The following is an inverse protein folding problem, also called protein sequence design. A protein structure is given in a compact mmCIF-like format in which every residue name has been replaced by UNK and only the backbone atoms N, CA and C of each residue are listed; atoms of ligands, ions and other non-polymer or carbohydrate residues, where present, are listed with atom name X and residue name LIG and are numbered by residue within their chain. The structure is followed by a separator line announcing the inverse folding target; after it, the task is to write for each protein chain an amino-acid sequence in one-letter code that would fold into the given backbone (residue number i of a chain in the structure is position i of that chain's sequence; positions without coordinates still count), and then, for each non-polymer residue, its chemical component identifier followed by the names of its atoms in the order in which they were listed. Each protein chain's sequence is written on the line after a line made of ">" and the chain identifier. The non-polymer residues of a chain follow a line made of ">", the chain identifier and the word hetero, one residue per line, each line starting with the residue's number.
data_IF_864892640387
#
_entry.id   IF_864892640387
#
_cell.length_a   1.000
_cell.length_b   1.000
_cell.length_c   1.000
_cell.angle_alpha   90.00
_cell.angle_beta   90.00
_cell.angle_gamma   90.00
#
_symmetry.space_group_name_H-M   'P 1'
#
loop_
_entity.id
_entity.type
_entity.pdbx_description
1 polymer ?
#
# COMPACT_ATOMS: atom_id res chain seq x y z
N UNK A 1 6.19 -1.85 -17.33
CA UNK A 1 6.95 -2.25 -16.05
C UNK A 1 7.96 -1.46 -15.68
N UNK A 2 7.68 -0.52 -14.86
CA UNK A 2 8.97 -0.10 -13.80
C UNK A 2 9.89 -1.11 -13.74
N UNK A 3 11.05 -1.16 -14.00
CA UNK A 3 12.35 -2.22 -13.59
C UNK A 3 12.02 -2.37 -12.17
N UNK A 4 12.93 -3.21 -12.13
CA UNK A 4 13.52 -3.71 -10.36
C UNK A 4 13.81 -2.27 -9.48
N UNK A 5 15.04 -1.98 -10.60
CA UNK A 5 15.82 -0.69 -9.58
C UNK A 5 14.55 0.50 -9.20
N UNK A 6 13.32 0.58 -9.96
CA UNK A 6 12.54 1.71 -9.51
C UNK A 6 11.84 1.31 -8.27
N UNK A 7 11.44 -0.03 -8.35
CA UNK A 7 10.60 -0.54 -7.18
C UNK A 7 11.59 -0.66 -6.18
N UNK A 8 12.90 -1.42 -6.33
CA UNK A 8 13.42 -0.99 -4.96
C UNK A 8 14.28 0.44 -4.48
N UNK A 9 14.37 1.75 -5.84
CA UNK A 9 14.70 2.65 -4.73
C UNK A 9 13.44 3.67 -4.63
N UNK A 10 11.95 3.27 -4.70
CA UNK A 10 10.93 3.58 -4.49
C UNK A 10 10.67 2.72 -2.61
N UNK A 11 11.12 1.19 -2.61
CA UNK A 11 10.88 1.10 -1.46
C UNK A 11 11.72 1.38 -0.12
N UNK A 12 13.19 1.21 -0.79
CA UNK A 12 14.34 1.97 -0.20
C UNK A 12 14.08 3.37 0.65
N UNK A 13 14.00 4.29 -0.39
CA UNK A 13 13.90 5.51 -0.18
C UNK A 13 12.50 5.89 0.76
N UNK A 14 11.56 5.23 0.83
CA UNK A 14 10.18 5.44 1.97
C UNK A 14 10.49 4.56 2.97
N UNK A 15 11.23 3.75 2.74
CA UNK A 15 11.90 2.78 4.58
C UNK A 15 12.66 3.52 5.10
N UNK A 16 13.83 4.66 4.39
CA UNK A 16 14.85 5.23 4.85
C UNK A 16 14.26 6.71 5.53
N UNK A 17 12.75 7.16 4.76
CA UNK A 17 12.17 8.07 5.53
C UNK A 17 11.50 8.09 6.37
N UNK A 18 10.87 6.72 6.75
CA UNK A 18 10.32 6.22 8.16
C UNK A 18 10.94 6.00 8.76
N UNK A 19 12.42 4.95 8.78
CA UNK A 19 13.35 4.81 9.43
C UNK A 19 13.99 6.70 10.29
N UNK A 20 14.21 6.90 9.52
CA UNK A 20 14.56 8.86 10.17
C UNK A 20 12.82 9.30 10.76
N UNK A 21 11.87 9.33 10.32
CA UNK A 21 10.87 9.62 11.09
C UNK A 21 10.46 8.91 12.24
N UNK A 22 10.73 7.64 12.37
CA UNK A 22 10.25 6.76 13.25
C UNK A 22 11.22 6.81 14.72
N UNK A 23 12.58 7.10 14.72
CA UNK A 23 13.74 6.61 15.11
C UNK A 23 14.27 5.95 15.54
N UNK A 24 14.39 5.23 14.48
CA UNK A 24 14.73 3.52 14.27
C UNK A 24 13.36 2.37 14.54
N UNK A 25 12.64 2.87 15.05
CA UNK A 25 11.36 1.54 15.14
C UNK A 25 11.23 1.58 13.97
N UNK A 26 10.81 2.14 12.54
CA UNK A 26 11.22 1.08 11.39
C UNK A 26 13.07 1.08 11.28
N UNK A 27 13.78 -0.27 11.35
CA UNK A 27 15.08 -0.27 10.84
C UNK A 27 14.87 -0.98 9.47
N UNK A 28 16.77 -1.27 9.70
CA UNK A 28 17.35 -1.53 8.50
C UNK A 28 16.67 -2.82 7.99
N UNK A 29 16.20 -3.97 8.77
CA UNK A 29 15.65 -4.93 8.71
C UNK A 29 14.31 -4.73 7.46
N UNK A 30 13.24 -3.95 8.14
CA UNK A 30 12.32 -3.45 7.92
C UNK A 30 12.42 -2.74 6.43
N UNK A 31 12.78 -2.06 6.17
CA UNK A 31 13.44 -1.86 4.59
C UNK A 31 13.40 -2.87 3.67
N UNK A 32 14.66 -3.12 4.23
CA UNK A 32 14.73 -4.91 3.47
C UNK A 32 13.83 -5.75 3.23
N UNK A 33 13.19 -6.18 3.88
CA UNK A 33 11.79 -6.97 4.00
C UNK A 33 10.85 -6.23 3.09
N UNK A 34 10.94 -5.10 3.19
CA UNK A 34 9.94 -3.94 2.27
C UNK A 34 9.89 -3.93 1.11
N UNK A 35 11.52 -3.37 0.76
CA UNK A 35 11.87 -3.28 -0.21
C UNK A 35 12.37 -4.82 -1.39
N UNK A 36 12.49 -5.61 -0.46
CA UNK A 36 12.37 -7.06 -1.28
C UNK A 36 11.34 -7.89 -1.91
N UNK A 37 9.91 -7.40 -1.49
CA UNK A 37 8.67 -7.49 -1.66
C UNK A 37 7.86 -6.83 -2.59
N UNK A 38 8.41 -5.54 -2.50
CA UNK A 38 8.05 -4.37 -3.87
C UNK A 38 9.05 -4.73 -5.01
N UNK A 39 9.78 -5.06 -4.89
CA UNK A 39 10.58 -5.78 -6.15
C UNK A 39 10.51 -6.74 -6.71
N UNK A 40 10.71 -8.04 -5.97
CA UNK A 40 10.91 -9.74 -6.35
C UNK A 40 9.52 -10.38 -6.31
N UNK A 41 8.53 -9.76 -4.89
CA UNK A 41 7.09 -10.38 -4.13
C UNK A 41 6.02 -10.76 -5.39
N UNK A 42 5.70 -9.70 -5.64
CA UNK A 42 4.84 -10.82 -6.90
C UNK A 42 4.84 -11.06 -8.32
N UNK A 43 5.92 -10.78 -8.56
CA UNK A 43 7.20 -11.17 -9.79
C UNK A 43 7.75 -12.48 -9.95
N UNK A 44 7.78 -13.34 -8.64
CA UNK A 44 8.11 -14.40 -8.54
C UNK A 44 7.40 -15.38 -9.08
N UNK A 45 6.21 -14.77 -9.41
CA UNK A 45 5.35 -15.65 -10.52
C UNK A 45 5.18 -15.48 -11.81
N UNK A 46 6.06 -14.48 -12.47
CA UNK A 46 6.43 -13.43 -13.78
C UNK A 46 7.65 -14.48 -13.90
N UNK A 47 8.51 -14.50 -13.08
CA UNK A 47 10.18 -15.44 -13.02
C UNK A 47 9.27 -16.96 -13.25
N UNK A 48 8.39 -17.43 -12.60
CA UNK A 48 8.41 -19.25 -12.46
C UNK A 48 7.84 -19.34 -13.97
N UNK A 49 6.96 -18.36 -14.60
CA UNK A 49 6.56 -18.65 -16.23
C UNK A 49 8.12 -18.55 -16.80
N UNK A 50 8.37 -17.18 -16.65
CA UNK A 50 9.70 -17.29 -17.45
C UNK A 50 10.46 -18.67 -17.19
N UNK A 51 10.94 -19.00 -16.06
CA UNK A 51 11.83 -20.36 -15.55
C UNK A 51 10.92 -21.76 -16.48
N UNK A 52 9.41 -21.60 -16.52
CA UNK A 52 8.96 -23.13 -16.92
C UNK A 52 9.29 -22.91 -18.67
N UNK A 53 9.29 -21.36 -19.03
CA UNK A 53 9.08 -21.26 -20.52
C UNK A 53 10.42 -21.83 -21.13
N UNK A 54 11.63 -21.44 -20.04
CA UNK A 54 12.88 -22.32 -20.34
C UNK A 54 13.38 -23.99 -20.37
N UNK A 55 12.37 -24.48 -19.81
CA UNK A 55 12.45 -25.63 -19.26
C UNK A 55 11.90 -26.72 -20.35
N UNK A 56 10.00 -26.31 -20.49
CA UNK A 56 8.97 -27.35 -21.08
C UNK A 56 8.64 -26.63 -22.40
N UNK A 57 8.34 -27.14 -23.33
CA UNK A 57 7.68 -26.75 -24.99
C UNK A 57 6.51 -26.27 -24.14
N UNK A 58 5.77 -25.16 -25.67
CA UNK A 58 4.97 -24.56 -24.87
C UNK A 58 3.56 -25.32 -25.22
N UNK A 59 3.61 -26.13 -24.72
CA UNK A 59 2.26 -27.11 -24.61
C UNK A 59 2.55 -28.48 -23.45
N UNK A 60 3.51 -28.07 -22.58
CA UNK A 60 3.51 -29.06 -21.21
C UNK A 60 3.18 -28.65 -20.49
N UNK A 61 3.10 -29.49 -19.23
CA UNK A 61 2.64 -28.97 -17.82
C UNK A 61 3.28 -28.09 -17.43
N UNK A 62 5.02 -27.95 -17.77
CA UNK A 62 5.39 -26.88 -17.14
C UNK A 62 4.92 -25.58 -17.86
N UNK A 63 4.18 -25.58 -18.71
CA UNK A 63 4.16 -24.09 -18.93
C UNK A 63 2.48 -23.59 -18.32
N UNK A 64 1.83 -24.44 -18.05
CA UNK A 64 0.73 -24.60 -17.81
C UNK A 64 0.68 -23.99 -16.00
N UNK A 65 1.92 -24.90 -15.59
CA UNK A 65 1.96 -24.51 -14.03
C UNK A 65 2.61 -23.11 -13.94
N UNK A 66 3.38 -22.66 -14.92
CA UNK A 66 3.63 -21.30 -14.85
C UNK A 66 3.32 -20.34 -15.12
N UNK A 67 2.10 -20.16 -16.06
CA UNK A 67 0.89 -19.29 -16.22
C UNK A 67 0.19 -19.38 -14.92
N UNK A 68 -0.66 -20.48 -14.18
CA UNK A 68 -0.86 -20.48 -13.18
C UNK A 68 -0.60 -19.79 -12.06
N UNK A 69 1.16 -20.00 -12.09
CA UNK A 69 2.35 -19.20 -11.15
C UNK A 69 1.55 -17.67 -11.18
N UNK A 70 2.05 -16.91 -12.56
CA UNK A 70 1.67 -15.91 -12.69
C UNK A 70 0.65 -15.41 -12.42
N UNK A 71 -0.61 -16.31 -12.86
CA UNK A 71 -1.82 -15.62 -12.45
C UNK A 71 -2.39 -15.87 -10.69
N UNK A 72 -1.64 -16.19 -9.89
CA UNK A 72 -1.58 -16.61 -8.80
C UNK A 72 -0.76 -15.92 -7.74
N UNK A 73 0.17 -15.88 -8.30
CA UNK A 73 1.20 -14.91 -7.58
C UNK A 73 1.67 -13.70 -7.60
N UNK A 74 1.21 -13.33 -9.20
CA UNK A 74 1.13 -11.86 -9.74
C UNK A 74 -0.08 -11.38 -9.42
N UNK A 75 -1.20 -11.46 -8.50
CA UNK A 75 -2.14 -11.18 -8.21
C UNK A 75 -1.87 -10.19 -6.70
N UNK A 76 -2.67 -8.96 -6.88
CA UNK A 76 -2.12 -8.13 -5.76
C UNK A 76 -2.64 -8.53 -4.02
N UNK A 77 -3.63 -9.57 -4.04
CA UNK A 77 -4.29 -10.11 -2.95
C UNK A 77 -3.61 -11.77 -2.64
N UNK A 78 -3.65 -12.35 -3.48
CA UNK A 78 -3.28 -13.75 -3.43
C UNK A 78 -1.84 -13.73 -3.08
N UNK A 79 -0.54 -13.03 -3.67
CA UNK A 79 0.56 -13.05 -2.94
C UNK A 79 0.49 -13.39 -1.58
N UNK A 80 0.39 -12.09 -0.89
CA UNK A 80 0.23 -12.13 0.70
C UNK A 80 -0.78 -13.12 0.98
N UNK A 81 -1.73 -13.83 0.17
CA UNK A 81 -2.07 -14.76 1.11
C UNK A 81 -1.97 -16.17 0.97
N UNK A 82 -1.23 -16.51 -0.17
CA UNK A 82 -0.73 -17.57 -0.60
C UNK A 82 0.76 -17.84 -0.21
N UNK A 83 1.78 -16.64 -0.36
CA UNK A 83 3.31 -16.87 0.04
C UNK A 83 3.65 -16.33 1.45
N UNK A 84 2.51 -15.25 2.28
CA UNK A 84 2.27 -14.58 3.38
C UNK A 84 2.84 -15.48 4.43
N UNK A 85 2.26 -16.40 4.38
CA UNK A 85 2.83 -16.92 5.79
C UNK A 85 4.10 -17.78 5.55
N UNK A 86 4.37 -18.55 4.73
CA UNK A 86 5.59 -19.48 4.71
C UNK A 86 6.38 -17.88 4.48
N UNK A 87 6.35 -17.06 3.82
CA UNK A 87 7.78 -16.24 3.76
C UNK A 87 7.80 -15.66 5.07
N UNK A 88 6.71 -15.18 5.60
CA UNK A 88 6.99 -14.53 7.10
C UNK A 88 8.49 -15.32 7.73
N UNK A 89 7.55 -16.55 7.89
CA UNK A 89 8.53 -17.63 8.48
C UNK A 89 10.04 -17.07 7.94
N UNK A 90 10.28 -17.19 7.12
CA UNK A 90 11.49 -17.29 6.12
C UNK A 90 12.33 -15.90 6.56
N UNK A 91 11.53 -14.71 6.08
CA UNK A 91 11.96 -13.35 6.25
C UNK A 91 12.41 -13.71 8.07
N UNK A 92 11.59 -13.91 8.82
CA UNK A 92 12.12 -13.59 10.05
C UNK A 92 13.09 -14.26 10.91
N UNK A 93 13.34 -15.78 10.26
CA UNK A 93 14.90 -16.13 10.01
C UNK A 93 15.92 -15.64 9.56
N UNK A 94 15.51 -15.09 8.29
CA UNK A 94 16.64 -14.11 7.65
C UNK A 94 17.29 -13.16 8.44
N UNK A 95 15.92 -12.47 9.39
CA UNK A 95 15.99 -11.38 9.68
C UNK A 95 17.41 -11.70 11.21
N UNK A 96 16.91 -12.75 11.32
CA UNK A 96 17.75 -13.47 13.08
C UNK A 96 18.90 -13.40 12.65
N UNK A 97 18.87 -14.09 11.43
CA UNK A 97 20.38 -14.55 11.16
C UNK A 97 21.35 -13.15 10.31
N UNK A 98 20.75 -12.21 9.68
CA UNK A 98 21.85 -11.43 9.73
C UNK A 98 21.97 -10.39 10.73
N UNK A 99 21.34 -10.41 11.89
CA UNK A 99 21.23 -9.96 13.64
C UNK A 99 22.43 -10.67 13.46
N UNK A 100 22.55 -11.95 14.11
CA UNK A 100 23.40 -12.75 14.83
C UNK A 100 25.01 -12.83 13.97
N UNK A 101 25.02 -12.60 12.75
CA UNK A 101 26.01 -12.27 12.01
C UNK A 101 26.69 -10.62 11.93
N UNK A 102 26.18 -9.87 12.57
CA UNK A 102 26.24 -8.52 12.70
C UNK A 102 26.43 -7.56 11.28
N UNK A 103 25.63 -8.28 10.44
CA UNK A 103 25.27 -7.50 8.83
C UNK A 103 24.47 -6.33 9.06
N UNK A 104 23.47 -6.41 9.25
CA UNK A 104 22.03 -5.30 9.83
C UNK A 104 22.06 -5.35 11.08
N UNK A 105 22.45 -3.73 11.72
CA UNK A 105 22.20 -3.21 13.28
C UNK A 105 20.64 -2.93 13.88
N UNK A 106 19.67 -3.52 13.99
CA UNK A 106 18.60 -2.33 14.20
C UNK A 106 18.73 -1.70 15.15
N UNK A 107 18.35 -0.35 15.74
CA UNK A 107 18.25 0.14 16.65
C UNK A 107 17.53 -0.28 18.29
N UNK A 108 16.57 -1.49 18.19
CA UNK A 108 16.34 -2.27 18.84
C UNK A 108 16.80 -3.20 19.16
N UNK A 109 17.88 -3.61 18.83
CA UNK A 109 18.93 -5.00 19.15
C UNK A 109 17.98 -6.29 18.74
N UNK A 110 17.08 -5.87 17.80
CA UNK A 110 15.74 -7.37 17.81
C UNK A 110 15.47 -7.73 16.42
N UNK A 111 15.73 -8.81 16.17
CA UNK A 111 15.23 -9.06 14.83
C UNK A 111 13.59 -9.49 14.44
N UNK A 112 13.60 -9.30 12.94
CA UNK A 112 11.97 -9.45 12.87
C UNK A 112 11.21 -10.06 13.07
N UNK A 113 9.62 -9.89 13.73
CA UNK A 113 8.60 -11.02 14.41
C UNK A 113 8.15 -11.48 12.62
N UNK A 114 7.73 -12.59 12.85
CA UNK A 114 6.91 -13.30 11.79
C UNK A 114 5.76 -12.34 11.54
N UNK A 115 5.06 -11.77 12.46
CA UNK A 115 3.82 -10.92 11.93
C UNK A 115 4.26 -9.46 11.75
N UNK A 116 5.73 -9.15 11.97
CA UNK A 116 6.25 -7.64 11.19
C UNK A 116 6.43 -8.45 9.78
N UNK A 117 7.16 -9.59 9.65
CA UNK A 117 7.64 -9.77 8.23
C UNK A 117 6.46 -10.55 7.12
N UNK A 118 5.27 -10.28 7.84
CA UNK A 118 3.56 -10.59 6.74
C UNK A 118 3.46 -9.30 6.74
N UNK A 119 3.12 -8.45 7.61
CA UNK A 119 2.64 -7.08 7.26
C UNK A 119 3.85 -6.34 6.20
N UNK A 120 5.25 -6.42 6.36
CA UNK A 120 5.92 -5.27 5.45
C UNK A 120 6.08 -6.43 4.27
N UNK A 121 5.81 -7.82 4.35
CA UNK A 121 5.54 -8.41 2.69
C UNK A 121 4.49 -7.70 2.39
N UNK A 122 3.11 -7.86 2.81
CA UNK A 122 1.95 -7.50 2.33
C UNK A 122 1.83 -6.10 1.74
N UNK A 123 2.92 -5.06 2.44
CA UNK A 123 3.10 -3.94 2.39
C UNK A 123 4.09 -3.89 0.78
N UNK A 124 5.14 -4.27 0.49
CA UNK A 124 6.04 -4.23 -0.15
C UNK A 124 5.18 -4.86 -1.66
N UNK A 125 4.29 -6.09 -1.09
CA UNK A 125 3.56 -6.77 -2.74
C UNK A 125 2.87 -5.20 -2.87
N UNK A 126 2.26 -4.90 -2.24
CA UNK A 126 1.27 -3.43 -2.83
C UNK A 126 1.47 -2.22 -3.19
N UNK A 127 3.06 -2.24 -2.90
CA UNK A 127 3.60 -1.05 -3.15
C UNK A 127 4.24 -1.32 -5.05
N UNK A 128 4.59 -2.69 -5.01
CA UNK A 128 5.12 -3.31 -6.18
C UNK A 128 3.76 -2.69 -7.23
N UNK A 129 2.58 -3.25 -6.83
CA UNK A 129 1.48 -2.81 -7.74
C UNK A 129 0.79 -1.66 -7.74
N UNK A 130 1.56 -0.53 -6.79
CA UNK A 130 1.20 0.53 -6.71
C UNK A 130 1.90 1.43 -8.58
N UNK A 131 3.03 0.59 -8.35
CA UNK A 131 4.06 1.54 -9.30
C UNK A 131 3.57 0.29 -10.58
N UNK A 132 3.21 -0.54 -10.72
CA UNK A 132 3.13 -0.93 -12.34
C UNK A 132 1.49 -0.80 -12.48
N UNK A 133 0.83 -0.63 -11.89
CA UNK A 133 -0.75 -0.04 -12.39
C UNK A 133 -0.52 1.65 -12.65
N UNK A 134 0.27 2.20 -12.42
CA UNK A 134 0.85 3.23 -12.94
C UNK A 134 1.66 3.37 -14.25
N UNK A 135 2.38 2.49 -14.42
CA UNK A 135 3.30 2.92 -15.36
C UNK A 135 3.51 1.28 -16.28
N UNK A 136 3.00 0.42 -15.98
CA UNK A 136 2.84 -0.81 -16.83
C UNK A 136 1.33 -0.70 -18.15
N UNK A 137 1.62 -1.23 -19.12
CA UNK A 137 1.17 -1.51 -20.44
C UNK A 137 0.22 -0.69 -20.94
N UNK A 138 1.08 0.90 -19.99
CA UNK A 138 0.93 2.21 -20.87
C UNK A 138 -0.69 2.98 -20.33
N UNK A 139 -0.48 2.37 -19.06
CA UNK A 139 -2.07 2.66 -18.30
C UNK A 139 -3.47 1.73 -19.34
N UNK A 140 -3.14 0.80 -19.93
CA UNK A 140 -4.33 -0.36 -20.05
C UNK A 140 -4.29 -1.79 -18.97
N UNK A 141 -3.78 -1.18 -17.83
CA UNK A 141 -4.04 -2.20 -16.73
C UNK A 141 -5.32 -2.55 -16.40
N UNK A 142 -6.22 -3.80 -16.02
CA UNK A 142 -7.34 -3.73 -15.74
C UNK A 142 -7.64 -2.47 -14.24
N UNK A 143 -6.87 -3.02 -13.64
CA UNK A 143 -7.22 -1.56 -12.37
C UNK A 143 -7.30 -0.19 -12.86
N UNK A 144 -6.16 0.42 -13.81
CA UNK A 144 -5.98 1.63 -14.29
C UNK A 144 -7.23 2.08 -14.97
N UNK A 145 -7.71 0.81 -15.91
CA UNK A 145 -8.88 1.36 -16.86
C UNK A 145 -10.13 1.18 -16.02
N UNK A 146 -10.17 0.41 -14.86
CA UNK A 146 -11.47 0.65 -14.27
C UNK A 146 -11.13 2.02 -13.24
N UNK A 147 -9.96 2.13 -13.06
CA UNK A 147 -10.23 3.49 -12.78
C UNK A 147 -10.88 4.64 -13.29
N UNK A 148 -10.46 4.59 -14.63
CA UNK A 148 -10.82 5.72 -15.83
C UNK A 148 -12.25 5.58 -15.70
N UNK A 149 -12.39 4.34 -16.31
CA UNK A 149 -13.96 4.02 -16.20
C UNK A 149 -15.04 4.73 -15.07
N UNK A 150 -14.41 5.06 -13.81
CA UNK A 150 -15.09 5.66 -12.90
C UNK A 150 -15.52 7.46 -13.41
N UNK A 151 -14.78 8.12 -14.19
CA UNK A 151 -15.17 9.31 -15.07
C UNK A 151 -15.84 9.15 -15.85
N UNK A 152 -15.69 10.29 -16.70
CA UNK A 152 -16.59 10.89 -17.72
C UNK A 152 -15.51 11.14 -19.19
N UNK A 153 -15.79 10.59 -20.26
CA UNK A 153 -14.90 10.56 -21.32
C UNK A 153 -15.43 10.97 -22.54
N UNK A 154 -16.94 11.04 -22.74
CA UNK A 154 -17.00 10.52 -24.18
C UNK A 154 -17.85 11.58 -24.94
N UNK A 155 -18.11 13.00 -24.10
CA UNK A 155 -18.42 14.89 -24.37
C UNK A 155 -18.30 15.32 -22.92
N UNK A 156 -18.24 16.29 -23.07
CA UNK A 156 -18.19 17.71 -22.07
C UNK A 156 -19.41 17.12 -20.56
N UNK A 157 -18.46 16.90 -19.42
CA UNK A 157 -19.30 16.62 -18.54
C UNK A 157 -20.56 16.92 -18.28
N UNK A 158 -21.30 17.07 -18.57
CA UNK A 158 -22.78 17.75 -16.96
C UNK A 158 -22.54 18.47 -16.08
N UNK A 159 -23.02 19.41 -16.39
CA UNK A 159 -22.86 20.26 -15.28
C UNK A 159 -23.82 19.57 -14.14
N UNK A 160 -23.59 19.00 -12.77
CA UNK A 160 -24.04 18.55 -11.77
C UNK A 160 -23.94 19.55 -10.72
N UNK A 161 -25.54 20.13 -10.47
CA UNK A 161 -25.51 21.20 -9.23
C UNK A 161 -25.35 20.12 -7.30
N UNK A 162 -25.85 19.52 -7.80
CA UNK A 162 -25.80 18.07 -6.55
C UNK A 162 -24.43 17.95 -6.17
N UNK A 163 -23.43 17.76 -7.37
CA UNK A 163 -22.16 17.50 -6.87
C UNK A 163 -21.54 18.83 -6.44
N UNK A 164 -21.84 19.83 -6.86
CA UNK A 164 -21.36 21.10 -5.72
C UNK A 164 -21.45 21.38 -4.47
N UNK A 165 -22.79 21.12 -4.03
CA UNK A 165 -23.26 20.97 -2.98
C UNK A 165 -22.84 20.42 -2.11
N UNK A 166 -23.01 18.59 -2.67
CA UNK A 166 -22.11 17.65 -2.03
C UNK A 166 -20.27 17.91 -1.47
N UNK A 167 -19.89 17.79 -2.60
CA UNK A 167 -18.50 18.07 -2.48
C UNK A 167 -18.01 19.65 -1.62
N UNK A 168 -18.85 20.19 -2.33
CA UNK A 168 -18.79 21.69 -1.13
C UNK A 168 -18.70 21.11 0.61
N UNK A 169 -20.32 20.79 0.57
CA UNK A 169 -20.49 20.51 2.16
C UNK A 169 -19.26 19.18 2.98
N UNK A 170 -18.58 18.23 1.96
CA UNK A 170 -17.68 17.58 2.22
C UNK A 170 -16.42 17.51 2.69
N UNK A 171 -15.81 18.70 1.59
CA UNK A 171 -14.87 19.57 1.62
C UNK A 171 -14.75 20.22 3.13
N UNK A 172 -15.86 21.09 3.09
CA UNK A 172 -15.89 21.92 4.14
C UNK A 172 -15.78 21.06 5.88
N UNK A 173 -16.75 20.42 5.75
CA UNK A 173 -16.74 20.01 6.66
C UNK A 173 -15.49 18.58 7.47
N UNK A 174 -14.79 18.28 6.30
CA UNK A 174 -13.16 18.04 6.61
C UNK A 174 -12.24 18.64 6.95
N UNK A 175 -12.43 20.26 6.43
CA UNK A 175 -11.15 21.45 6.68
C UNK A 175 -12.20 21.86 8.33
N UNK A 176 -13.00 22.32 8.42
CA UNK A 176 -13.71 22.75 9.91
C UNK A 176 -13.72 21.65 10.74
N UNK A 177 -14.02 20.59 10.26
CA UNK A 177 -13.60 19.21 11.58
C UNK A 177 -12.35 19.32 11.61
N UNK A 178 -11.32 19.49 10.63
CA UNK A 178 -9.77 19.30 11.22
C UNK A 178 -9.13 20.41 12.00
N UNK A 179 -9.65 21.57 11.64
CA UNK A 179 -9.17 22.89 12.47
C UNK A 179 -10.12 22.35 13.90
N UNK A 180 -11.10 21.90 13.94
CA UNK A 180 -12.22 21.87 15.28
C UNK A 180 -11.23 20.56 15.93
N UNK A 181 -10.54 19.62 15.77
CA UNK A 181 -10.20 18.64 16.48
C UNK A 181 -8.71 18.94 17.13
N UNK A 182 -7.35 20.01 16.23
CA UNK A 182 -7.03 20.48 16.24
C UNK A 182 -6.47 21.80 17.08
N UNK A 183 -7.52 22.35 17.31
CA UNK A 183 -7.51 24.00 17.76
C UNK A 183 -6.97 23.54 19.42
N UNK A 184 -6.31 24.65 19.57
CA UNK A 184 -5.02 24.89 20.95
C UNK A 184 -5.61 24.38 22.23
N UNK A 185 -7.24 25.05 22.42
CA UNK A 185 -7.66 24.83 23.33
C UNK A 185 -8.04 22.78 23.62
N UNK A 186 -7.93 22.18 23.19
CA UNK A 186 -8.42 20.83 23.35
C UNK A 186 -8.46 19.75 24.21
N UNK A 187 -7.06 20.46 25.22
CA UNK A 187 -6.84 19.36 26.45
C UNK A 187 -5.85 17.93 25.98
N UNK A 188 -6.18 17.25 24.43
CA UNK A 188 -5.76 15.99 24.40
C UNK A 188 -4.91 15.84 24.42
N UNK A 189 -4.03 14.79 24.03
CA UNK A 189 -2.83 14.23 23.28
C UNK A 189 -2.88 14.62 21.90
N UNK A 190 -1.95 14.72 21.25
CA UNK A 190 -1.27 14.91 19.65
C UNK A 190 -1.63 13.52 19.60
N UNK A 191 -1.21 12.53 19.99
CA UNK A 191 -1.75 11.13 19.48
C UNK A 191 -3.75 10.80 19.31
N UNK A 192 -4.03 11.28 20.46
CA UNK A 192 -5.65 11.42 20.08
C UNK A 192 -6.01 12.22 19.74
N UNK A 193 -5.31 13.33 18.76
CA UNK A 193 -6.26 14.00 18.19
C UNK A 193 -5.93 13.71 16.45
N UNK A 194 -4.78 13.24 16.36
CA UNK A 194 -4.65 12.26 15.16
C UNK A 194 -5.46 11.04 14.66
N UNK A 195 -5.69 10.39 15.77
CA UNK A 195 -7.01 9.14 15.72
C UNK A 195 -7.91 9.93 15.50
N UNK A 196 -8.07 10.89 15.76
CA UNK A 196 -9.62 11.76 15.90
C UNK A 196 -10.11 12.39 14.26
N UNK A 197 -8.76 12.93 13.90
CA UNK A 197 -8.39 13.42 12.58
C UNK A 197 -8.40 12.40 11.25
N UNK A 198 -8.03 11.35 12.00
CA UNK A 198 -7.82 10.28 10.68
C UNK A 198 -9.36 9.40 10.83
N UNK A 199 -10.23 9.30 12.09
CA UNK A 199 -11.61 8.93 11.71
C UNK A 199 -12.64 9.67 10.88
N UNK A 200 -12.07 11.25 11.21
CA UNK A 200 -12.77 12.61 10.43
C UNK A 200 -12.66 12.16 8.81
N UNK A 201 -11.15 11.80 8.74
CA UNK A 201 -11.09 11.66 6.82
C UNK A 201 -11.40 10.49 6.82
N UNK A 202 -11.45 9.09 7.26
CA UNK A 202 -12.15 7.93 6.91
C UNK A 202 -13.60 8.08 7.25
N UNK A 203 -14.67 9.16 7.67
CA UNK A 203 -16.00 9.46 7.42
C UNK A 203 -16.51 10.00 6.32
N UNK A 204 -15.54 10.88 6.13
CA UNK A 204 -15.69 11.78 4.99
C UNK A 204 -15.50 10.88 3.88
N UNK A 205 -14.28 10.37 3.48
CA UNK A 205 -13.74 9.51 2.17
C UNK A 205 -15.14 8.39 1.93
N UNK A 206 -15.45 7.48 3.22
CA UNK A 206 -16.13 7.37 3.44
C UNK A 206 -17.96 7.48 2.76
N UNK A 207 -18.40 8.54 2.88
CA UNK A 207 -19.70 9.06 2.92
C UNK A 207 -19.11 9.49 0.81
N UNK A 208 -18.24 10.09 0.62
CA UNK A 208 -18.08 10.55 -0.78
C UNK A 208 -17.76 9.25 -1.74
N UNK A 209 -17.45 8.09 -1.11
CA UNK A 209 -16.97 7.13 -2.17
C UNK A 209 -18.63 6.95 -2.31
N UNK A 210 -19.08 6.89 -1.68
CA UNK A 210 -20.55 6.18 -1.21
C UNK A 210 -21.56 7.07 -2.31
N UNK A 211 -21.42 8.15 -2.30
CA UNK A 211 -21.89 9.77 -2.90
C UNK A 211 -21.42 8.85 -4.73
N UNK A 212 -20.22 9.27 -4.81
CA UNK A 212 -19.85 8.94 -5.90
C UNK A 212 -20.13 7.31 -6.43
N UNK A 213 -19.85 6.37 -5.90
CA UNK A 213 -21.10 5.02 -6.34
C UNK A 213 -22.24 5.00 -6.56
N UNK A 214 -22.81 5.46 -6.12
CA UNK A 214 -24.22 6.27 -5.87
C UNK A 214 -24.78 6.81 -7.69
N UNK A 215 -24.08 7.47 -7.84
CA UNK A 215 -23.96 8.58 -9.05
C UNK A 215 -23.36 7.49 -10.52
N UNK A 216 -22.36 6.80 -10.32
CA UNK A 216 -21.97 5.77 -11.14
C UNK A 216 -22.81 4.45 -11.23
N UNK A 217 -22.76 3.93 -10.24
CA UNK A 217 -24.19 2.17 -10.36
C UNK A 217 -24.95 2.59 -10.27
N UNK A 218 -25.53 3.28 -9.33
CA UNK A 218 -27.38 3.17 -8.62
C UNK A 218 -28.18 4.41 -9.27
N UNK A 219 -27.64 5.38 -10.13
CA UNK A 219 -28.46 6.05 -11.14
C UNK A 219 -28.87 5.96 -12.71
N UNK A 220 -29.43 5.71 -13.22
CA UNK A 220 -30.04 5.02 -14.54
C UNK A 220 -30.68 6.25 -15.50
N UNK A 221 -29.92 6.92 -16.12
CA UNK A 221 -28.56 6.33 -16.99
C UNK A 221 -27.58 7.00 -15.66
N UNK A 222 -26.68 6.30 -15.61
CA UNK A 222 -25.18 6.52 -15.27
C UNK A 222 -24.81 8.22 -15.11
N UNK A 223 -24.36 8.48 -14.38
CA UNK A 223 -24.09 10.11 -14.63
C UNK A 223 -22.53 10.22 -13.90
N UNK A 224 -21.78 11.04 -14.67
CA UNK A 224 -20.59 11.65 -13.91
C UNK A 224 -21.11 12.11 -12.21
N UNK A 225 -19.67 11.37 -11.58
CA UNK A 225 -19.86 11.51 -9.25
C UNK A 225 -19.07 13.61 -9.71
N UNK A 226 -18.78 13.71 -10.34
CA UNK A 226 -18.25 15.28 -10.20
C UNK A 226 -16.94 15.82 -11.67
N UNK A 227 -18.15 15.66 -12.70
CA UNK A 227 -17.74 16.82 -13.99
C UNK A 227 -16.78 15.36 -14.68
N UNK A 228 -15.68 15.17 -14.95
CA UNK A 228 -14.38 14.56 -16.19
C UNK A 228 -13.96 13.67 -14.88
N UNK A 229 -14.09 13.72 -13.56
CA UNK A 229 -12.86 13.16 -12.89
C UNK A 229 -13.54 11.60 -12.64
N UNK A 230 -11.94 11.24 -12.21
CA UNK A 230 -12.42 9.59 -12.04
C UNK A 230 -12.49 9.70 -9.81
N UNK A 231 -12.73 10.34 -9.17
CA UNK A 231 -12.92 10.40 -8.48
C UNK A 231 -12.52 8.98 -7.31
N UNK A 232 -13.75 8.42 -7.79
CA UNK A 232 -14.13 7.24 -7.00
C UNK A 232 -13.18 6.01 -7.22
N UNK A 233 -12.80 5.81 -8.56
CA UNK A 233 -11.68 5.10 -8.48
C UNK A 233 -9.99 5.40 -8.46
N UNK A 234 -9.67 6.74 -8.50
CA UNK A 234 -8.29 7.56 -7.42
C UNK A 234 -8.32 7.13 -6.24
N UNK A 235 -9.78 7.59 -5.35
CA UNK A 235 -8.96 7.15 -3.94
C UNK A 235 -9.33 5.84 -3.26
N UNK A 236 -9.92 4.68 -4.19
CA UNK A 236 -9.60 3.42 -4.00
C UNK A 236 -8.16 3.13 -4.02
N UNK A 237 -7.75 3.26 -5.56
CA UNK A 237 -6.64 3.18 -5.66
C UNK A 237 -5.43 3.51 -4.49
N UNK A 238 -5.54 5.19 -4.12
CA UNK A 238 -5.02 5.98 -3.57
C UNK A 238 -5.26 5.06 -1.85
N UNK A 239 -6.28 4.51 -1.59
CA UNK A 239 -6.69 3.83 -0.04
C UNK A 239 -5.95 1.91 -0.08
N UNK A 240 -6.02 1.53 -1.16
CA UNK A 240 -5.40 -0.22 -1.20
C UNK A 240 -4.19 0.01 -1.51
N UNK A 241 -3.29 0.88 -2.75
CA UNK A 241 -2.18 0.90 -3.00
C UNK A 241 -1.08 2.01 -2.50
N UNK A 242 -2.08 2.70 -2.10
CA UNK A 242 -0.54 4.02 -0.98
C UNK A 242 -0.93 4.47 0.12
N UNK A 243 -1.62 4.41 1.08
CA UNK A 243 -2.33 4.62 1.86
C UNK A 243 -2.08 3.28 2.77
N UNK A 244 -2.49 2.21 2.03
CA UNK A 244 -2.50 0.88 3.09
C UNK A 244 -1.47 0.41 3.31
N UNK A 245 -0.36 0.36 2.21
CA UNK A 245 1.42 -0.62 2.21
C UNK A 245 2.08 0.53 3.36
N UNK A 246 1.79 1.96 3.66
CA UNK A 246 2.45 2.50 4.37
C UNK A 246 1.80 2.42 6.11
N UNK A 247 0.66 2.54 5.99
CA UNK A 247 -0.14 1.83 7.40
C UNK A 247 0.51 0.57 7.64
N UNK A 248 0.50 -0.81 6.57
CA UNK A 248 0.89 -1.59 7.37
C UNK A 248 2.64 -1.93 8.04
N UNK A 249 3.11 -0.50 6.84
CA UNK A 249 4.54 -0.37 7.36
C UNK A 249 5.01 0.18 8.93
N UNK A 250 4.02 0.86 9.50
CA UNK A 250 3.33 1.64 10.33
C UNK A 250 3.45 0.83 11.65
N UNK A 251 2.83 -0.36 11.12
CA UNK A 251 2.22 -1.01 11.97
C UNK A 251 3.42 -2.56 12.60
N UNK A 252 4.01 -2.60 11.42
CA UNK A 252 5.44 -3.02 11.59
C UNK A 252 6.39 -2.89 12.71
N UNK A 253 6.50 -1.55 13.36
CA UNK A 253 7.65 -0.72 13.69
C UNK A 253 7.94 -1.58 15.08
N UNK A 254 8.67 -1.68 15.51
CA UNK A 254 9.22 -1.94 16.98
C UNK A 254 8.20 -0.64 18.08
N UNK A 255 8.15 -1.23 19.29
CA UNK A 255 7.30 -0.62 20.27
C UNK A 255 8.54 0.19 21.21
N UNK A 256 7.83 1.16 21.39
CA UNK A 256 8.45 2.23 21.60
C UNK A 256 10.10 1.71 23.13
N UNK A 257 9.40 1.03 24.34
CA UNK A 257 10.03 0.34 24.96
C UNK A 257 11.51 0.06 24.81
N UNK A 258 11.38 -0.70 23.43
CA UNK A 258 12.37 -1.95 23.09
C UNK A 258 13.71 -0.62 22.60
N UNK A 259 13.16 1.07 22.37
CA UNK A 259 14.35 1.45 22.18
C UNK A 259 15.26 2.49 23.03
N UNK A 260 13.80 2.72 24.20
CA UNK A 260 14.27 3.39 25.35
C UNK A 260 15.04 2.65 26.21
N UNK A 261 15.32 0.90 26.05
CA UNK A 261 15.96 -0.14 26.66
C UNK A 261 17.25 -0.13 26.00
N UNK A 262 17.75 -0.07 25.01
CA UNK A 262 18.79 -0.07 23.94
C UNK A 262 19.86 1.22 24.26
N UNK A 263 19.31 2.21 24.85
CA UNK A 263 19.84 3.81 24.77
C UNK A 263 20.18 3.61 26.65
N UNK A 264 20.30 2.52 27.31
CA UNK A 264 20.91 2.30 28.41
C UNK A 264 21.48 0.95 28.87
N UNK A 265 22.06 0.22 27.82
CA UNK A 265 22.90 -1.12 28.19
C UNK A 265 24.40 -0.32 28.32
N UNK A 266 25.30 -0.46 29.15
CA UNK A 266 26.47 0.06 30.10
C UNK A 266 27.32 -0.90 28.70
N UNK A 267 28.03 0.09 28.55
CA UNK A 267 29.34 -0.04 27.64
C UNK A 267 30.62 -0.96 28.29
#
# INVERSE_FOLDING_TARGET
>A
MPGPGAHTMYALGVGAGLMRLSRGRFGPHHCLVYAANAFLGPDLGSFAEWLASCISSSSGLGHSLGSLAMDLVHHPFYYPMLLGLPLSFFYAWISALLLRKGILDPASGVSLSKMQSFLLLSAGSLSHFFLDHLFEENGHSTMYTWILSTGWWKNSAPINPDAVVVVGLLCTSLFAGFVYINRLKNGKSIIKRSDQSLRLVLIIATLYCTWCASQIYWRNPPQPAVGEEADLGVLIFLALYFFLPHALCLLSMNQRDYIDTADQLPL
#
